data_IF_835285632752
#
_entry.id   IF_835285632752
#
_cell.length_a   1.000
_cell.length_b   1.000
_cell.length_c   1.000
_cell.angle_alpha   90.00
_cell.angle_beta   90.00
_cell.angle_gamma   90.00
#
_symmetry.space_group_name_H-M   'P 1'
#
loop_
_entity.id
_entity.type
_entity.pdbx_description
1 polymer ?
#
# COMPACT_ATOMS: atom_id res chain seq x y z
N UNK A 1 -6.41 -6.65 -15.14
CA UNK A 1 -5.80 -5.53 -16.28
C UNK A 1 -6.95 -4.20 -16.75
N UNK A 2 -8.04 -4.83 -17.26
CA UNK A 2 -9.10 -3.56 -17.60
C UNK A 2 -9.51 -2.72 -16.12
N UNK A 3 -9.80 -3.57 -15.05
CA UNK A 3 -10.38 -3.13 -14.02
C UNK A 3 -9.39 -2.39 -13.04
N UNK A 4 -8.19 -3.05 -13.07
CA UNK A 4 -6.81 -2.10 -12.19
C UNK A 4 -7.03 -0.78 -12.58
N UNK A 5 -6.68 -0.42 -14.17
CA UNK A 5 -6.47 0.35 -14.86
C UNK A 5 -7.37 1.64 -14.81
N UNK A 6 -9.09 1.17 -14.54
CA UNK A 6 -10.31 1.84 -14.74
C UNK A 6 -10.56 2.23 -12.95
N UNK A 7 -9.97 1.34 -12.07
CA UNK A 7 -9.60 1.83 -10.72
C UNK A 7 -8.68 2.40 -10.47
N UNK A 8 -7.66 2.63 -11.00
CA UNK A 8 -6.46 3.80 -11.40
C UNK A 8 -6.60 5.24 -11.92
N UNK A 9 -7.35 5.14 -12.78
CA UNK A 9 -8.36 6.42 -13.24
C UNK A 9 -9.29 7.00 -12.51
N UNK A 10 -10.23 6.10 -11.64
CA UNK A 10 -10.90 6.50 -10.62
C UNK A 10 -10.37 7.36 -9.36
N UNK A 11 -9.19 6.37 -8.87
CA UNK A 11 -8.42 7.11 -7.86
C UNK A 11 -7.70 8.39 -7.88
N UNK A 12 -7.57 8.36 -9.31
CA UNK A 12 -6.40 9.50 -9.80
C UNK A 12 -7.61 10.90 -9.93
N UNK A 13 -8.71 10.72 -10.28
CA UNK A 13 -9.71 11.81 -10.35
C UNK A 13 -9.90 11.70 -9.02
N UNK A 14 -10.05 11.15 -8.01
CA UNK A 14 -10.86 11.28 -6.14
C UNK A 14 -9.61 11.71 -5.27
N UNK A 15 -8.38 11.84 -5.98
CA UNK A 15 -7.51 12.81 -5.44
C UNK A 15 -7.28 13.84 -5.87
N UNK A 16 -7.38 14.07 -7.15
CA UNK A 16 -7.87 15.34 -7.49
C UNK A 16 -9.37 16.42 -6.79
N UNK A 17 -10.06 15.43 -7.51
CA UNK A 17 -11.84 16.36 -6.93
C UNK A 17 -11.53 16.34 -5.50
N UNK A 18 -11.30 15.48 -4.28
CA UNK A 18 -11.55 15.49 -2.65
C UNK A 18 -10.40 16.43 -2.52
N UNK A 19 -9.14 16.77 -3.22
CA UNK A 19 -8.40 17.98 -2.90
C UNK A 19 -8.12 18.15 -1.65
N UNK A 20 -8.27 16.99 -0.17
CA UNK A 20 -7.92 17.03 1.04
C UNK A 20 -8.69 17.24 1.58
N UNK A 21 -10.19 17.28 1.31
CA UNK A 21 -11.59 17.95 1.39
C UNK A 21 -12.44 16.11 1.50
N UNK A 22 -13.30 15.95 2.58
CA UNK A 22 -14.21 14.74 2.43
C UNK A 22 -15.31 15.31 1.00
N UNK A 23 -15.34 14.11 0.07
CA UNK A 23 -16.28 14.23 -0.78
C UNK A 23 -17.01 13.03 -0.35
N UNK A 24 -18.15 12.80 -1.12
CA UNK A 24 -18.90 11.14 -1.22
C UNK A 24 -18.56 10.42 -1.99
N UNK A 25 -18.25 9.16 -1.90
CA UNK A 25 -17.60 7.92 -2.72
C UNK A 25 -18.64 7.34 -2.28
N UNK A 26 -19.82 6.31 -2.68
CA UNK A 26 -20.67 5.35 -2.33
C UNK A 26 -22.08 6.16 -1.51
N UNK A 27 -21.68 5.59 -0.49
CA UNK A 27 -22.49 5.81 0.55
C UNK A 27 -22.03 6.47 1.54
N UNK A 28 -20.80 6.96 1.94
CA UNK A 28 -20.14 7.16 2.73
C UNK A 28 -19.36 8.26 2.03
N UNK A 29 -18.06 9.40 3.04
CA UNK A 29 -17.58 10.16 2.81
C UNK A 29 -16.02 9.78 3.27
N UNK A 30 -15.22 10.44 2.29
CA UNK A 30 -13.66 9.58 2.26
C UNK A 30 -13.15 10.83 1.54
N UNK A 31 -11.80 11.26 2.78
CA UNK A 31 -10.55 12.29 1.97
C UNK A 31 -9.89 11.15 1.33
N UNK A 32 -9.37 11.74 0.18
CA UNK A 32 -8.30 11.23 -0.88
C UNK A 32 -7.28 12.16 -0.52
N UNK A 33 -5.69 12.35 -0.29
CA UNK A 33 -4.44 12.80 -0.44
C UNK A 33 -3.52 12.43 -0.42
N UNK A 34 -2.61 13.37 -2.17
CA UNK A 34 -1.50 12.68 -2.53
C UNK A 34 -0.15 13.26 -1.53
N UNK A 35 0.10 12.20 -1.11
CA UNK A 35 1.51 13.55 0.19
C UNK A 35 2.79 13.33 -1.02
N UNK A 36 3.05 12.67 -1.77
CA UNK A 36 4.04 12.49 -2.50
C UNK A 36 4.22 12.41 -3.71
N UNK A 37 4.85 13.04 -4.61
CA UNK A 37 5.01 12.03 -6.21
C UNK A 37 5.94 11.00 -5.78
N UNK A 38 6.15 10.09 -6.57
CA UNK A 38 6.99 8.89 -6.85
C UNK A 38 7.24 8.73 -8.20
N UNK A 39 8.52 8.33 -8.92
CA UNK A 39 9.19 8.29 -10.11
C UNK A 39 9.81 7.39 -10.34
N UNK A 40 10.23 7.07 -11.57
CA UNK A 40 10.66 5.42 -11.93
C UNK A 40 12.16 5.87 -11.72
N UNK A 41 13.02 6.40 -11.50
CA UNK A 41 14.08 6.39 -10.78
C UNK A 41 14.33 5.90 -9.32
N UNK A 42 13.17 6.62 -8.42
CA UNK A 42 13.08 6.31 -7.04
C UNK A 42 13.09 5.12 -7.11
N UNK A 43 12.36 4.62 -7.61
CA UNK A 43 11.47 3.02 -7.97
C UNK A 43 12.68 2.28 -7.75
N UNK A 44 13.53 2.30 -9.17
CA UNK A 44 14.48 1.44 -9.43
C UNK A 44 15.93 1.51 -8.70
N UNK A 45 16.05 3.26 -7.88
CA UNK A 45 17.00 2.77 -7.15
C UNK A 45 16.25 2.18 -5.60
N UNK A 46 15.12 2.00 -5.31
CA UNK A 46 15.23 1.37 -4.21
C UNK A 46 15.30 -0.62 -4.39
N UNK A 47 14.82 -0.54 -5.66
CA UNK A 47 14.76 -2.46 -6.00
C UNK A 47 16.32 -2.50 -6.38
N UNK A 48 17.24 -1.69 -7.07
CA UNK A 48 18.53 -1.92 -6.98
C UNK A 48 19.23 -1.74 -5.18
N UNK A 49 18.54 -1.11 -5.18
CA UNK A 49 19.90 -0.81 -3.44
C UNK A 49 19.09 -2.22 -2.31
N UNK A 50 18.09 -2.80 -2.78
CA UNK A 50 17.30 -3.84 -2.22
C UNK A 50 17.68 -5.21 -2.35
N UNK A 51 17.73 -5.41 -3.34
CA UNK A 51 17.96 -6.64 -5.00
C UNK A 51 16.79 -7.04 -4.68
N UNK A 52 15.45 -6.32 -4.72
CA UNK A 52 14.46 -6.74 -5.00
C UNK A 52 13.43 -6.59 -5.87
N UNK A 53 12.43 -7.17 -6.46
CA UNK A 53 11.49 -6.86 -7.93
C UNK A 53 10.48 -6.46 -7.44
N UNK A 54 9.67 -5.23 -7.51
CA UNK A 54 8.59 -4.91 -7.35
C UNK A 54 7.14 -4.91 -8.56
N UNK A 55 6.17 -5.81 -8.38
CA UNK A 55 5.33 -5.89 -9.26
C UNK A 55 4.79 -4.70 -10.17
N UNK A 56 4.65 -4.97 -11.35
CA UNK A 56 4.63 -3.97 -12.03
C UNK A 56 3.41 -3.22 -12.50
N UNK A 57 2.41 -3.55 -11.82
CA UNK A 57 0.74 -2.74 -10.96
C UNK A 57 1.12 -2.53 -10.42
N UNK A 58 2.04 -2.59 -9.35
CA UNK A 58 2.21 -2.10 -7.89
C UNK A 58 3.11 -0.63 -8.77
N UNK A 59 4.41 -1.11 -9.00
CA UNK A 59 4.86 0.41 -9.86
C UNK A 59 4.37 1.73 -10.97
N UNK A 60 3.17 1.01 -11.62
CA UNK A 60 1.92 2.01 -12.11
C UNK A 60 1.29 2.43 -11.00
N UNK A 61 1.14 2.13 -10.08
CA UNK A 61 0.29 2.46 -9.16
C UNK A 61 0.89 3.63 -8.62
N UNK A 62 1.66 3.57 -8.11
CA UNK A 62 3.09 4.71 -7.53
C UNK A 62 3.42 5.70 -8.19
N UNK A 63 3.90 5.67 -9.30
CA UNK A 63 4.13 6.64 -10.70
C UNK A 63 2.61 7.30 -10.68
N UNK A 64 1.57 6.43 -10.86
CA UNK A 64 -0.02 7.13 -11.45
C UNK A 64 -0.35 8.23 -9.99
N UNK A 65 -0.21 7.25 -8.88
CA UNK A 65 -0.98 8.41 -7.91
C UNK A 65 0.14 8.78 -6.72
N UNK A 66 1.65 8.30 -6.51
CA UNK A 66 2.61 8.81 -6.14
C UNK A 66 2.26 8.15 -4.50
N UNK A 67 2.86 8.38 -3.84
CA UNK A 67 2.78 8.24 -2.06
C UNK A 67 0.83 8.72 -1.71
N UNK A 68 0.41 8.34 -1.40
CA UNK A 68 -1.38 9.05 -1.11
C UNK A 68 -1.90 8.10 0.27
N UNK A 69 -2.60 8.87 0.64
CA UNK A 69 -3.86 8.55 1.83
C UNK A 69 -5.40 7.93 0.86
N UNK A 70 -5.29 6.88 0.78
CA UNK A 70 -7.09 6.59 0.07
C UNK A 70 -7.97 6.32 0.88
N UNK A 71 -9.29 6.33 0.71
CA UNK A 71 -10.84 6.44 1.86
C UNK A 71 -10.01 6.33 3.05
N UNK A 72 -9.42 8.08 3.13
CA UNK A 72 -9.76 8.06 4.69
C UNK A 72 -11.29 8.35 5.30
N UNK A 73 -11.64 7.68 6.28
CA UNK A 73 -13.14 8.13 6.70
C UNK A 73 -13.05 9.12 7.88
N UNK A 74 -14.04 9.74 8.59
CA UNK A 74 -14.39 10.99 9.41
C UNK A 74 -13.44 10.40 11.09
N UNK A 75 -13.55 9.13 10.99
CA UNK A 75 -12.57 8.06 12.02
C UNK A 75 -11.00 8.01 11.71
N UNK A 76 -10.85 8.35 10.44
CA UNK A 76 -9.09 7.93 10.76
C UNK A 76 -8.78 6.80 9.55
N UNK A 77 -9.81 6.36 9.66
CA UNK A 77 -9.44 4.74 8.88
C UNK A 77 -9.68 5.05 7.31
N UNK A 78 -8.17 4.66 7.34
CA UNK A 78 -7.38 4.72 5.47
C UNK A 78 -6.45 3.82 5.01
N UNK A 79 -6.00 4.18 3.98
CA UNK A 79 -4.82 3.54 3.35
C UNK A 79 -4.01 4.44 3.23
N UNK A 80 -3.06 4.34 3.96
CA UNK A 80 -2.08 5.17 3.90
C UNK A 80 -0.49 4.45 2.86
N UNK A 81 -0.51 4.78 1.73
CA UNK A 81 0.80 4.28 1.18
C UNK A 81 1.75 5.15 1.07
N UNK A 82 3.28 4.61 1.76
CA UNK A 82 4.66 5.34 1.68
C UNK A 82 5.10 5.94 0.67
N UNK A 83 5.96 6.92 0.51
CA UNK A 83 7.00 6.44 -0.89
C UNK A 83 7.99 5.64 -0.36
N UNK A 84 9.41 5.27 -1.70
CA UNK A 84 10.18 4.35 -1.50
C UNK A 84 11.02 4.64 -0.25
N UNK A 85 11.53 5.96 0.26
CA UNK A 85 12.51 6.08 0.84
C UNK A 85 11.77 6.49 2.09
N UNK A 86 10.48 5.54 3.05
CA UNK A 86 9.88 5.19 4.14
C UNK A 86 10.10 4.05 4.11
N UNK A 87 9.87 2.98 3.46
CA UNK A 87 9.68 1.97 3.56
C UNK A 87 10.66 1.02 4.60
N UNK A 88 11.85 1.65 4.57
CA UNK A 88 13.07 0.60 5.35
C UNK A 88 12.42 1.40 6.88
N UNK A 89 12.07 2.46 7.03
CA UNK A 89 12.09 3.22 8.46
C UNK A 89 10.62 2.83 9.13
N UNK A 90 9.59 3.30 8.07
CA UNK A 90 8.35 2.50 8.59
C UNK A 90 8.61 0.75 8.63
N UNK A 91 8.84 -0.11 8.66
CA UNK A 91 10.09 -1.46 9.00
C UNK A 91 10.35 -1.46 10.06
N UNK A 92 11.46 -0.44 10.43
CA UNK A 92 11.89 -0.36 11.48
C UNK A 92 11.46 -0.33 12.51
N UNK A 93 10.41 0.42 12.60
CA UNK A 93 9.31 1.23 13.73
C UNK A 93 8.28 0.03 13.66
N UNK A 94 7.62 -0.88 13.28
CA UNK A 94 7.05 -1.97 13.03
C UNK A 94 7.60 -2.90 13.89
N UNK A 95 8.52 -3.53 13.15
CA UNK A 95 9.69 -4.55 13.68
C UNK A 95 10.39 -4.10 15.20
N UNK A 96 10.21 -3.14 15.40
CA UNK A 96 10.61 -2.02 16.69
C UNK A 96 10.51 -2.71 18.38
N UNK A 97 11.61 -3.70 18.60
CA UNK A 97 11.14 -4.41 20.04
C UNK A 97 10.51 -5.72 19.85
N UNK A 98 10.11 -6.61 18.75
CA UNK A 98 9.66 -7.69 18.58
C UNK A 98 11.03 -9.24 18.28
N UNK A 99 12.08 -8.65 18.04
CA UNK A 99 13.09 -9.32 18.38
C UNK A 99 13.11 -10.01 16.92
N UNK A 100 12.28 -9.35 15.93
CA UNK A 100 12.61 -10.06 14.11
C UNK A 100 12.83 -8.88 13.39
N UNK A 101 13.76 -8.64 12.25
CA UNK A 101 13.42 -7.61 11.44
C UNK A 101 13.19 -8.45 9.90
N UNK A 102 12.38 -8.27 9.24
CA UNK A 102 11.88 -9.13 8.52
C UNK A 102 12.01 -8.22 6.87
N UNK A 103 12.44 -6.97 6.98
CA UNK A 103 13.06 -6.47 5.57
C UNK A 103 13.83 -7.02 5.54
N UNK A 104 14.42 -6.53 3.87
CA UNK A 104 13.02 -6.55 2.78
C UNK A 104 12.35 -7.63 2.56
N UNK A 105 12.58 -8.97 2.98
CA UNK A 105 11.84 -10.24 3.11
C UNK A 105 9.90 -9.62 3.17
N UNK A 106 9.82 -8.84 3.72
CA UNK A 106 8.50 -8.57 4.19
C UNK A 106 8.76 -6.91 4.24
N UNK A 107 8.00 -6.66 2.60
CA UNK A 107 8.31 -5.55 2.53
C UNK A 107 6.70 -4.22 2.97
N UNK A 108 6.83 -3.75 4.09
CA UNK A 108 5.46 -2.68 4.18
C UNK A 108 5.57 -1.42 3.46
N UNK A 109 4.42 -1.16 2.65
CA UNK A 109 4.64 -0.16 2.03
C UNK A 109 3.12 0.84 1.95
N UNK A 110 1.69 -0.02 2.68
CA UNK A 110 1.18 0.96 3.48
C UNK A 110 0.78 0.27 4.57
N UNK A 111 0.04 1.85 5.46
CA UNK A 111 -0.64 1.50 6.73
C UNK A 111 -2.27 1.62 6.80
N UNK A 112 -3.03 0.62 6.28
CA UNK A 112 -4.46 0.27 6.38
C UNK A 112 -5.39 1.02 7.91
N UNK A 113 -4.69 0.75 8.82
CA UNK A 113 -4.92 1.25 10.06
C UNK A 113 -5.18 0.29 10.95
N UNK A 114 -5.44 0.43 12.12
CA UNK A 114 -5.15 -0.67 13.46
C UNK A 114 -4.17 -1.06 13.97
N UNK A 115 -3.07 -0.64 13.62
CA UNK A 115 -1.87 -1.34 13.67
C UNK A 115 -1.71 -2.24 12.90
N UNK A 116 -2.16 -2.47 12.05
CA UNK A 116 -1.86 -3.88 10.79
C UNK A 116 -1.28 -2.71 9.76
N UNK A 117 -0.89 -3.29 8.78
CA UNK A 117 0.06 -3.56 7.73
C UNK A 117 0.28 -3.98 6.30
N UNK A 118 0.31 -3.34 5.34
CA UNK A 118 0.01 -3.93 4.02
C UNK A 118 1.23 -3.62 3.62
N UNK A 119 1.64 -5.16 2.94
CA UNK A 119 2.98 -4.76 1.76
C UNK A 119 2.79 -6.36 1.30
N UNK A 120 4.30 -5.79 0.74
CA UNK A 120 4.42 -7.64 -0.13
C UNK A 120 5.63 -8.80 0.71
N UNK A 121 5.56 -9.96 0.10
CA UNK A 121 6.58 -10.71 0.37
C UNK A 121 7.00 -10.99 -0.41
N UNK A 122 8.32 -10.19 -0.66
CA UNK A 122 9.61 -10.33 -1.84
C UNK A 122 9.94 -11.39 -2.24
N UNK A 123 9.70 -12.50 -1.40
CA UNK A 123 10.41 -13.92 -1.81
C UNK A 123 9.45 -14.48 -2.80
N UNK A 124 8.34 -13.90 -3.02
CA UNK A 124 7.24 -14.54 -3.66
C UNK A 124 6.82 -13.53 -4.94
N UNK A 125 6.73 -14.00 -6.24
CA UNK A 125 6.26 -13.19 -7.44
C UNK A 125 4.49 -12.60 -7.18
N UNK A 126 4.31 -11.23 -6.88
CA UNK A 126 3.41 -10.24 -6.80
C UNK A 126 2.48 -11.02 -5.61
N UNK A 127 2.98 -11.56 -4.33
CA UNK A 127 2.35 -11.60 -3.17
C UNK A 127 2.22 -10.46 -2.09
N UNK A 128 0.99 -9.84 -2.11
CA UNK A 128 0.33 -8.64 -1.53
C UNK A 128 -0.50 -8.91 -0.29
N UNK A 129 -0.38 -8.52 0.71
CA UNK A 129 -1.66 -8.90 1.91
C UNK A 129 -1.49 -7.83 3.16
N UNK A 130 -2.28 -7.39 3.40
CA UNK A 130 -2.24 -7.07 5.24
C UNK A 130 -2.11 -7.91 6.04
N UNK A 131 -1.00 -7.73 6.80
CA UNK A 131 -0.62 -8.25 7.91
C UNK A 131 -1.46 -7.77 9.15
N UNK A 132 -1.47 -8.75 10.19
CA UNK A 132 -3.00 -8.44 10.95
C UNK A 132 -1.44 -8.82 12.13
N UNK A 133 -1.66 -7.55 13.65
CA UNK A 133 -1.03 -7.46 14.36
C UNK A 133 -1.11 -8.68 15.36
N UNK A 134 -2.17 -9.26 15.60
CA UNK A 134 -2.75 -10.37 16.01
C UNK A 134 -1.89 -11.79 15.72
N UNK A 135 -1.56 -11.92 14.46
CA UNK A 135 -0.69 -12.65 14.01
C UNK A 135 0.83 -12.17 14.42
N UNK A 136 1.80 -13.48 15.07
CA UNK A 136 3.33 -13.58 15.02
C UNK A 136 3.66 -13.05 13.49
N UNK A 137 5.13 -12.25 13.72
CA UNK A 137 5.83 -12.46 12.53
C UNK A 137 6.35 -13.28 11.68
N UNK A 138 6.71 -14.47 12.28
CA UNK A 138 6.38 -15.74 11.69
C UNK A 138 5.50 -16.54 11.10
N UNK A 139 4.58 -15.87 11.20
CA UNK A 139 3.35 -16.75 10.58
C UNK A 139 2.57 -15.91 9.34
N UNK A 140 3.51 -14.74 9.25
CA UNK A 140 3.14 -13.32 8.28
C UNK A 140 2.93 -13.94 7.37
N UNK A 141 4.14 -14.83 6.39
CA UNK A 141 4.03 -15.39 5.16
C UNK A 141 3.31 -16.67 4.51
N UNK A 142 2.77 -17.39 5.95
CA UNK A 142 1.74 -18.42 5.89
C UNK A 142 0.29 -17.77 6.25
N UNK A 143 -0.03 -17.27 7.03
CA UNK A 143 -1.31 -17.01 7.21
C UNK A 143 -1.76 -16.08 7.21
N UNK A 144 -1.13 -15.23 6.08
CA UNK A 144 -1.56 -13.77 5.48
C UNK A 144 -2.28 -14.37 4.06
N UNK A 145 -3.56 -13.84 3.88
CA UNK A 145 -3.91 -14.16 2.40
C UNK A 145 -3.17 -13.19 1.34
N UNK A 146 -2.42 -13.65 0.83
CA UNK A 146 -1.18 -12.96 -0.60
C UNK A 146 -2.13 -13.15 -2.05
N UNK A 147 -2.50 -12.02 -2.63
CA UNK A 147 -2.64 -11.85 -3.81
C UNK A 147 -2.14 -10.88 -4.89
N UNK A 148 -2.09 -11.05 -6.08
CA UNK A 148 -1.47 -9.60 -7.30
C UNK A 148 -2.15 -8.38 -6.60
N UNK A 149 -0.53 -7.99 -6.63
CA UNK A 149 -1.68 -6.30 -5.52
C UNK A 149 -2.75 -5.64 -6.81
N UNK A 150 -2.86 -6.10 -7.90
CA UNK A 150 -4.45 -4.79 -8.75
C UNK A 150 -5.22 -5.81 -8.19
N UNK A 151 -5.60 -7.43 -7.77
CA UNK A 151 -6.25 -8.02 -7.27
C UNK A 151 -6.92 -7.76 -5.81
N UNK A 152 -5.98 -7.28 -5.05
CA UNK A 152 -6.38 -6.90 -4.22
C UNK A 152 -7.15 -5.42 -4.26
N UNK A 153 -6.22 -4.59 -5.05
CA UNK A 153 -7.18 -3.43 -4.98
C UNK A 153 -8.32 -3.26 -5.50
N UNK A 154 -8.59 -4.49 -6.58
CA UNK A 154 -9.76 -4.55 -7.02
C UNK A 154 -10.90 -4.51 -6.43
N UNK A 155 -11.05 -5.86 -5.33
CA UNK A 155 -11.20 -6.08 -4.17
C UNK A 155 -11.93 -5.10 -3.34
N UNK A 156 -10.86 -4.31 -2.69
CA UNK A 156 -10.83 -2.85 -2.15
C UNK A 156 -11.90 -2.29 -2.48
N UNK A 157 -12.02 -1.69 -3.89
CA UNK A 157 -12.74 -0.75 -4.44
C UNK A 157 -14.08 -1.52 -4.54
N UNK A 158 -14.25 -2.67 -4.67
CA UNK A 158 -15.82 -3.44 -4.42
C UNK A 158 -16.26 -3.42 -3.56
N UNK A 159 -15.57 -2.95 -2.06
CA UNK A 159 -16.23 -3.31 -0.98
C UNK A 159 -16.57 -1.85 -0.25
N UNK A 160 -16.50 -1.04 -0.83
CA UNK A 160 -16.60 0.56 -0.79
C UNK A 160 -17.62 0.81 -1.64
#
# INVERSE_FOLDING_TARGET
>A
MEHFTKNLETLQKLLTESNGAFMHFGNEQYRFTQQATVTPEEIADFEAQHHIKLPETFKTFLITLGACTLFEDELGFAYQFFPPNQWEAFSAEVFEGTGEYLFPKVLLVCYPNVGHQAGFITTQPDAFGTFYSDIPLEYWEEDTELLPFADWLNEEMATL
#
